data_IF_313329125642
#
_entry.id   IF_313329125642
#
_cell.length_a   1.000
_cell.length_b   1.000
_cell.length_c   1.000
_cell.angle_alpha   90.00
_cell.angle_beta   90.00
_cell.angle_gamma   90.00
#
_symmetry.space_group_name_H-M   'P 1'
#
loop_
_entity.id
_entity.type
_entity.pdbx_description
1 polymer ?
#
# COMPACT_ATOMS: atom_id res chain seq x y z
N UNK A 1 -19.10 -11.45 -8.08
CA UNK A 1 -19.98 -12.79 -7.88
C UNK A 1 -21.19 -13.36 -7.47
N UNK A 2 -21.59 -12.51 -6.55
CA UNK A 2 -23.35 -12.33 -6.00
C UNK A 2 -24.44 -12.00 -6.25
N UNK A 3 -24.11 -12.25 -7.30
CA UNK A 3 -25.25 -11.62 -8.53
C UNK A 3 -26.13 -10.62 -8.18
N UNK A 4 -25.78 -9.66 -7.46
CA UNK A 4 -26.21 -8.64 -6.89
C UNK A 4 -26.05 -7.39 -8.19
N UNK A 5 -26.65 -6.97 -8.43
CA UNK A 5 -26.68 -5.21 -9.48
C UNK A 5 -25.80 -4.59 -8.80
N UNK A 6 -24.88 -3.99 -9.85
CA UNK A 6 -23.75 -3.70 -9.18
C UNK A 6 -24.01 -1.46 -8.69
N UNK A 7 -26.06 -1.63 -9.12
CA UNK A 7 -26.31 -0.04 -9.24
C UNK A 7 -26.90 -0.04 -7.41
N UNK A 8 -26.91 -1.24 -7.11
CA UNK A 8 -27.62 -1.19 -5.40
C UNK A 8 -26.45 -1.81 -4.27
N UNK A 9 -25.36 -1.81 -4.82
CA UNK A 9 -24.31 -1.72 -3.88
C UNK A 9 -23.80 0.05 -3.09
N UNK A 10 -24.22 -0.17 -1.89
CA UNK A 10 -23.93 0.96 -0.86
C UNK A 10 -22.38 1.53 -0.79
N UNK A 11 -22.63 1.77 0.47
CA UNK A 11 -20.94 2.36 0.47
C UNK A 11 -19.74 1.07 0.25
N UNK A 12 -18.98 1.86 0.24
CA UNK A 12 -17.72 0.66 0.06
C UNK A 12 -16.36 1.61 0.82
N UNK A 13 -16.08 0.68 1.43
CA UNK A 13 -14.73 0.92 2.36
C UNK A 13 -13.66 0.09 2.03
N UNK A 14 -12.44 1.32 1.40
CA UNK A 14 -11.26 0.70 1.17
C UNK A 14 -10.14 0.53 2.14
N UNK A 15 -10.10 -1.03 2.84
CA UNK A 15 -9.04 -0.71 4.17
C UNK A 15 -7.38 -0.21 3.03
N UNK A 16 -6.86 0.35 3.84
CA UNK A 16 -5.49 1.08 3.53
C UNK A 16 -4.56 0.87 4.68
N UNK A 17 -3.42 0.60 4.29
CA UNK A 17 -2.33 0.70 5.29
C UNK A 17 -1.52 1.65 5.13
N UNK A 18 -1.08 2.28 6.29
CA UNK A 18 -0.12 3.44 6.30
C UNK A 18 1.16 3.31 6.05
N UNK A 19 1.40 1.78 5.26
CA UNK A 19 2.67 1.32 4.76
C UNK A 19 2.02 0.58 3.03
N UNK A 20 2.97 0.43 2.48
CA UNK A 20 2.54 -0.91 1.46
C UNK A 20 3.37 -1.92 1.98
N UNK A 21 2.95 -2.50 1.46
CA UNK A 21 3.49 -4.17 1.72
C UNK A 21 3.04 -5.46 0.73
N UNK A 22 4.51 -6.11 -0.06
CA UNK A 22 4.40 -6.89 -0.92
C UNK A 22 5.05 -8.53 -0.12
N UNK A 23 3.99 -9.23 -1.04
CA UNK A 23 4.70 -11.17 -0.58
C UNK A 23 4.97 -11.45 -1.72
N UNK A 24 6.02 -11.93 -2.41
CA UNK A 24 6.79 -12.76 -3.32
C UNK A 24 7.22 -11.54 -4.13
N UNK A 25 7.71 -11.34 -5.51
CA UNK A 25 8.04 -11.17 -6.61
C UNK A 25 7.28 -9.86 -7.31
N UNK A 26 8.14 -9.40 -8.00
CA UNK A 26 7.15 -8.18 -8.87
C UNK A 26 7.48 -6.94 -8.48
N UNK A 27 6.72 -5.87 -9.63
CA UNK A 27 6.91 -4.25 -9.02
C UNK A 27 6.83 -4.35 -7.82
N UNK A 28 7.72 -3.01 -7.15
CA UNK A 28 7.28 -2.46 -5.95
C UNK A 28 7.92 -1.40 -6.30
N UNK A 29 7.51 -0.09 -6.58
CA UNK A 29 8.08 1.23 -6.20
C UNK A 29 8.22 2.02 -5.34
N UNK A 30 7.36 2.23 -4.11
CA UNK A 30 7.94 2.37 -3.03
C UNK A 30 8.30 1.25 -1.94
N UNK A 31 9.43 0.30 -2.59
CA UNK A 31 9.96 -0.37 -1.78
C UNK A 31 10.80 -0.23 -0.93
N UNK A 32 11.49 -0.51 0.15
CA UNK A 32 12.24 0.58 1.27
C UNK A 32 13.05 -1.23 1.41
N UNK A 33 14.72 -0.93 1.22
CA UNK A 33 15.59 -1.72 1.12
C UNK A 33 16.42 -1.49 2.06
N UNK A 34 17.01 -2.30 2.73
CA UNK A 34 18.04 -2.52 4.02
C UNK A 34 16.84 -1.82 5.71
N UNK A 35 17.95 -1.24 6.41
CA UNK A 35 17.55 -0.97 7.75
C UNK A 35 16.25 -0.43 7.82
N UNK A 36 15.67 0.60 7.42
CA UNK A 36 14.51 1.16 7.27
C UNK A 36 13.69 0.74 7.16
N UNK A 37 13.57 -0.26 5.69
CA UNK A 37 12.48 -0.99 5.78
C UNK A 37 12.26 -2.31 6.30
N UNK A 38 13.60 -3.06 7.15
CA UNK A 38 13.64 -3.68 8.27
C UNK A 38 12.75 -3.20 9.48
N UNK A 39 12.75 -2.00 10.12
CA UNK A 39 12.19 -1.50 11.31
C UNK A 39 10.65 -1.47 10.91
N UNK A 40 10.30 -1.00 9.50
CA UNK A 40 8.97 -0.89 8.92
C UNK A 40 8.61 -2.58 9.35
N UNK A 41 8.87 -3.52 8.74
CA UNK A 41 8.64 -5.15 8.74
C UNK A 41 8.62 -4.95 10.39
N UNK A 42 9.71 -5.12 11.08
CA UNK A 42 9.30 -5.64 12.43
C UNK A 42 7.87 -5.04 13.12
N UNK A 43 7.72 -3.72 12.91
CA UNK A 43 6.49 -2.89 13.55
C UNK A 43 5.67 -3.32 13.67
N UNK A 44 5.17 -3.75 12.19
CA UNK A 44 4.50 -4.29 11.65
C UNK A 44 4.08 -5.63 11.56
N UNK A 45 4.93 -6.51 12.43
CA UNK A 45 4.78 -7.52 11.99
C UNK A 45 5.09 -8.00 10.91
N UNK A 46 5.53 -7.86 9.88
CA UNK A 46 5.35 -8.13 8.54
C UNK A 46 5.91 -9.39 7.83
N UNK A 47 5.38 -10.68 8.58
CA UNK A 47 5.99 -11.99 8.16
C UNK A 47 5.04 -13.13 8.01
N UNK A 48 5.52 -14.00 7.04
CA UNK A 48 4.45 -14.56 6.61
C UNK A 48 3.71 -15.75 7.67
N UNK A 49 2.94 -15.83 8.11
CA UNK A 49 1.76 -16.42 9.30
C UNK A 49 2.68 -17.81 9.68
N UNK A 50 2.25 -18.77 8.23
CA UNK A 50 2.92 -20.26 8.35
C UNK A 50 4.55 -20.37 8.01
N UNK A 51 4.67 -19.41 7.20
CA UNK A 51 6.14 -19.85 6.54
C UNK A 51 7.05 -18.57 7.25
N UNK A 52 7.10 -17.86 8.39
CA UNK A 52 8.01 -16.88 8.76
C UNK A 52 8.31 -15.64 7.44
N UNK A 53 8.38 -16.32 6.79
CA UNK A 53 9.19 -15.47 5.37
C UNK A 53 8.49 -14.07 5.39
N UNK A 54 9.70 -12.98 5.22
CA UNK A 54 9.68 -11.29 5.57
C UNK A 54 9.05 -11.28 4.36
N UNK A 55 8.13 -10.11 4.79
CA UNK A 55 7.04 -9.47 3.52
C UNK A 55 8.08 -8.18 2.97
N UNK A 56 8.18 -7.60 1.74
CA UNK A 56 8.53 -6.31 1.15
C UNK A 56 7.96 -5.72 1.61
N UNK A 57 8.87 -4.18 2.38
CA UNK A 57 7.69 -3.17 2.76
C UNK A 57 8.37 -1.97 2.39
N UNK A 58 7.34 -1.16 2.05
CA UNK A 58 7.42 0.20 1.25
C UNK A 58 6.32 1.35 1.80
N UNK A 59 6.80 2.54 1.51
CA UNK A 59 6.18 3.61 1.56
C UNK A 59 4.51 3.31 0.92
N UNK A 60 3.98 4.41 1.79
CA UNK A 60 2.72 4.53 1.11
C UNK A 60 2.43 4.86 -0.51
N UNK A 61 2.13 3.89 -1.26
CA UNK A 61 1.53 4.50 -2.68
C UNK A 61 0.29 5.20 -2.97
N UNK A 62 0.75 6.48 -3.12
CA UNK A 62 -0.30 7.25 -3.72
C UNK A 62 -0.86 6.96 -4.98
N UNK A 63 -0.41 6.79 -5.97
CA UNK A 63 -0.46 6.40 -7.48
C UNK A 63 -0.91 5.11 -7.51
N UNK A 64 -1.26 4.08 -7.16
CA UNK A 64 -1.56 2.50 -6.89
C UNK A 64 -2.92 2.53 -6.20
N UNK A 65 -2.93 3.33 -5.01
CA UNK A 65 -4.21 4.07 -4.29
C UNK A 65 -4.80 4.93 -5.23
N UNK A 66 -4.28 5.49 -5.93
CA UNK A 66 -5.93 6.41 -6.05
C UNK A 66 -6.50 5.52 -7.59
N UNK A 67 -5.28 4.62 -8.12
CA UNK A 67 -5.76 3.87 -9.56
C UNK A 67 -6.64 2.64 -8.70
N UNK A 68 -6.73 2.61 -7.21
CA UNK A 68 -7.16 1.61 -6.36
C UNK A 68 -8.82 2.19 -6.14
N UNK A 69 -8.70 3.11 -5.81
CA UNK A 69 -9.89 3.88 -6.12
C UNK A 69 -11.13 3.96 -6.61
N UNK A 70 -10.08 4.90 -7.87
CA UNK A 70 -11.23 5.01 -9.22
C UNK A 70 -11.86 3.35 -9.70
N UNK A 71 -10.97 2.38 -9.63
CA UNK A 71 -11.72 1.03 -9.91
C UNK A 71 -12.74 0.78 -8.98
N UNK A 72 -12.82 1.00 -7.98
CA UNK A 72 -13.68 0.22 -6.90
C UNK A 72 -14.80 1.38 -6.55
N UNK A 73 -14.83 2.41 -6.56
CA UNK A 73 -15.72 3.95 -6.39
C UNK A 73 -15.69 4.10 -4.46
N UNK A 74 -14.47 3.74 -4.11
CA UNK A 74 -14.45 3.91 -2.63
C UNK A 74 -15.08 5.26 -1.87
N UNK A 75 -16.17 4.96 -1.12
CA UNK A 75 -17.17 5.69 -0.47
C UNK A 75 -16.52 6.52 0.35
N UNK A 76 -15.49 5.76 1.58
CA UNK A 76 -14.60 5.85 2.43
C UNK A 76 -13.79 5.05 2.60
N UNK A 77 -12.23 5.40 3.08
CA UNK A 77 -11.10 4.77 3.55
C UNK A 77 -10.63 4.34 4.97
N UNK A 78 -10.43 3.28 5.35
CA UNK A 78 -9.68 3.05 6.71
C UNK A 78 -8.72 2.57 6.52
N UNK A 79 -8.26 3.81 7.45
CA UNK A 79 -6.25 3.91 7.30
C UNK A 79 -5.50 2.72 8.49
N UNK A 80 -4.81 1.89 8.41
CA UNK A 80 -4.83 0.75 9.49
C UNK A 80 -3.34 0.80 9.33
N UNK A 81 -2.90 0.35 10.80
CA UNK A 81 -1.28 0.29 11.11
C UNK A 81 -0.66 1.77 11.30
N UNK A 82 -1.40 2.35 11.33
CA UNK A 82 -0.69 4.13 12.03
C UNK A 82 0.09 3.72 12.70
N UNK A 83 -0.06 3.46 14.04
CA UNK A 83 0.69 2.58 15.29
C UNK A 83 2.42 2.41 14.73
N UNK A 84 2.29 1.58 13.45
CA UNK A 84 3.81 1.02 13.04
C UNK A 84 4.71 2.15 12.71
N UNK A 85 4.00 3.39 12.13
CA UNK A 85 4.64 4.93 12.04
C UNK A 85 5.53 5.79 13.15
N UNK A 86 4.61 5.17 13.94
CA UNK A 86 5.29 6.20 15.54
C UNK A 86 6.69 6.36 15.65
N UNK A 87 7.53 5.63 15.47
CA UNK A 87 8.92 5.40 15.74
C UNK A 87 9.72 5.74 14.46
N UNK A 88 8.95 6.35 13.29
CA UNK A 88 9.82 6.90 12.04
C UNK A 88 10.43 8.71 12.46
N UNK A 89 11.12 9.34 12.16
CA UNK A 89 11.73 10.74 12.20
C UNK A 89 10.83 11.27 10.96
N UNK A 90 11.01 10.61 9.76
CA UNK A 90 10.07 11.07 8.90
C UNK A 90 9.53 10.07 7.81
N UNK A 91 8.41 10.65 7.30
CA UNK A 91 7.35 9.46 6.63
C UNK A 91 7.41 9.36 4.71
N UNK A 92 7.77 9.21 4.03
CA UNK A 92 7.44 9.45 2.24
C UNK A 92 6.51 8.95 1.76
N UNK A 93 5.38 9.70 1.15
CA UNK A 93 4.30 8.99 0.11
C UNK A 93 4.62 8.93 -1.14
N UNK A 94 4.70 7.82 -1.71
CA UNK A 94 5.03 7.75 -3.47
C UNK A 94 3.40 8.70 -4.42
N UNK A 95 3.94 10.05 -4.18
CA UNK A 95 2.70 10.95 -4.82
C UNK A 95 2.94 10.75 -6.39
N UNK A 96 3.72 10.14 -7.24
CA UNK A 96 3.97 10.22 -8.26
C UNK A 96 4.84 9.21 -8.80
N UNK A 97 4.69 8.76 -10.55
CA UNK A 97 5.88 8.20 -11.23
C UNK A 97 5.66 8.46 -12.16
N UNK A 98 7.71 8.28 -12.45
CA UNK A 98 8.18 8.74 -13.28
C UNK A 98 8.51 6.93 -14.13
N UNK A 99 8.51 7.75 -15.80
CA UNK A 99 9.51 6.31 -16.54
C UNK A 99 10.70 6.54 -16.16
N UNK A 100 11.91 5.57 -17.21
CA UNK A 100 13.25 5.58 -16.72
C UNK A 100 14.17 6.54 -17.43
N UNK A 101 12.74 7.34 -18.28
CA UNK A 101 13.95 8.74 -18.86
C UNK A 101 12.80 10.07 -18.34
N UNK A 102 12.20 9.82 -17.30
CA UNK A 102 12.18 11.19 -16.35
C UNK A 102 10.60 11.32 -17.02
N UNK A 103 10.10 10.90 -17.89
CA UNK A 103 8.80 11.51 -18.20
C UNK A 103 7.50 10.44 -16.84
N UNK A 104 6.65 12.12 -17.00
CA UNK A 104 6.09 11.85 -15.86
C UNK A 104 4.87 11.03 -16.43
N UNK A 105 4.58 9.76 -15.55
CA UNK A 105 3.45 9.05 -15.61
C UNK A 105 1.86 9.30 -15.55
N UNK A 106 0.69 9.37 -16.57
CA UNK A 106 -0.18 9.59 -15.84
C UNK A 106 -1.13 8.51 -14.87
N UNK A 107 -1.87 8.75 -13.45
CA UNK A 107 -2.26 8.26 -12.45
C UNK A 107 -3.98 8.81 -12.80
#
# INVERSE_FOLDING_TARGET
GLGIPPRVVGDLIGVVKAYTTRVGSGPFPTEILGPSGDLLRFAGQEFGTTTGRPRRCGWLDVVALKYCCQINGFTSLNLTKLDVLSDLPEIHLGVAYRDADGTPIKS
#
